data_IF_486429820993
#
_entry.id   IF_486429820993
#
_cell.length_a   1.000
_cell.length_b   1.000
_cell.length_c   1.000
_cell.angle_alpha   90.00
_cell.angle_beta   90.00
_cell.angle_gamma   90.00
#
_symmetry.space_group_name_H-M   'P 1'
#
loop_
_entity.id
_entity.type
_entity.pdbx_description
1 polymer ?
#
# COMPACT_ATOMS: atom_id res chain seq x y z
N UNK A 1 7.37 10.58 2.75
CA UNK A 1 6.91 10.76 4.38
C UNK A 1 7.23 11.48 5.35
N UNK A 2 8.84 11.98 5.30
CA UNK A 2 9.00 13.07 6.30
C UNK A 2 8.89 14.52 5.97
N UNK A 3 8.45 14.94 4.73
CA UNK A 3 7.94 16.00 3.87
C UNK A 3 6.60 15.95 4.45
N UNK A 4 5.83 14.55 4.89
CA UNK A 4 4.43 15.19 4.76
C UNK A 4 4.25 15.42 6.66
N UNK A 5 5.15 14.78 7.34
CA UNK A 5 4.69 14.78 8.82
C UNK A 5 5.55 16.15 9.06
N UNK A 6 7.13 16.72 8.48
CA UNK A 6 7.28 18.43 8.84
C UNK A 6 6.60 19.27 8.47
N UNK A 7 6.05 18.82 6.86
CA UNK A 7 4.23 20.26 6.79
C UNK A 7 2.79 19.93 7.74
N UNK A 8 2.48 18.92 7.78
CA UNK A 8 1.50 18.53 8.89
C UNK A 8 1.64 19.20 10.21
N UNK A 9 2.84 19.14 10.45
CA UNK A 9 3.46 19.78 12.35
C UNK A 9 3.54 21.38 12.06
N UNK A 10 4.10 21.68 10.86
CA UNK A 10 4.94 23.56 11.26
C UNK A 10 3.98 24.29 10.19
N UNK A 11 3.43 23.63 9.49
CA UNK A 11 2.28 24.47 8.23
C UNK A 11 0.62 24.32 8.39
N UNK A 12 0.57 23.54 9.26
CA UNK A 12 -1.02 23.44 9.72
C UNK A 12 -1.74 25.12 10.19
N UNK A 13 -0.79 25.80 11.05
CA UNK A 13 -1.67 27.20 11.38
C UNK A 13 -1.57 27.69 10.53
N UNK A 14 -1.12 27.95 9.15
CA UNK A 14 -0.89 28.84 8.43
C UNK A 14 -2.24 28.49 6.91
N UNK A 15 -2.68 27.28 6.79
CA UNK A 15 -4.36 26.82 6.12
C UNK A 15 -5.28 26.88 7.08
N UNK A 16 -6.42 27.67 6.18
CA UNK A 16 -7.68 27.25 6.31
C UNK A 16 -8.74 26.94 5.31
N UNK A 17 -9.31 25.80 5.68
CA UNK A 17 -8.98 24.73 6.22
C UNK A 17 -7.44 24.44 6.58
N UNK A 18 -6.92 23.86 8.42
CA UNK A 18 -5.95 23.26 8.42
C UNK A 18 -5.68 22.04 7.82
N UNK A 19 -6.56 21.47 7.06
CA UNK A 19 -6.94 20.29 6.31
C UNK A 19 -5.80 20.28 5.05
N UNK A 20 -5.76 21.30 4.56
CA UNK A 20 -5.63 21.52 3.38
C UNK A 20 -4.07 21.52 3.01
N UNK A 21 -3.38 21.33 4.45
CA UNK A 21 -1.82 21.21 4.49
C UNK A 21 -1.25 19.91 4.41
N UNK A 22 -2.23 18.88 4.37
CA UNK A 22 -2.32 17.02 3.94
C UNK A 22 -2.11 17.47 2.55
N UNK A 23 -2.96 17.71 1.57
CA UNK A 23 -2.96 17.90 0.09
C UNK A 23 -1.81 18.40 -0.32
N UNK A 24 -1.38 19.61 0.45
CA UNK A 24 0.06 20.35 -0.11
C UNK A 24 1.17 19.31 0.14
N UNK A 25 1.13 18.74 1.30
CA UNK A 25 1.91 17.83 1.68
C UNK A 25 2.32 16.39 0.62
N UNK A 26 1.22 15.74 0.15
CA UNK A 26 1.44 15.18 -0.42
C UNK A 26 2.46 15.34 -1.88
N UNK A 27 1.78 16.70 -2.40
CA UNK A 27 2.15 17.42 -3.94
C UNK A 27 3.64 17.10 -3.37
N UNK A 28 3.80 18.42 -2.38
CA UNK A 28 5.94 18.57 -1.79
C UNK A 28 6.30 17.33 -2.27
N UNK A 29 5.92 16.37 -0.90
CA UNK A 29 6.32 15.04 -0.98
C UNK A 29 6.52 14.39 -2.43
N UNK A 30 5.79 14.35 -3.13
CA UNK A 30 6.22 13.84 -4.93
C UNK A 30 6.99 14.78 -5.29
N UNK A 31 7.10 15.72 -5.44
CA UNK A 31 7.99 16.66 -5.90
C UNK A 31 9.45 16.44 -5.40
N UNK A 32 9.50 16.74 -3.92
CA UNK A 32 10.62 15.60 -3.39
C UNK A 32 11.81 14.77 -3.95
N UNK A 33 10.31 14.00 -4.34
CA UNK A 33 10.66 12.58 -4.15
C UNK A 33 11.16 12.03 -5.60
N UNK A 34 10.80 13.18 -6.68
CA UNK A 34 10.98 13.27 -8.09
C UNK A 34 12.37 14.10 -8.10
N UNK A 35 13.02 15.38 -7.26
CA UNK A 35 14.39 15.85 -7.10
C UNK A 35 15.18 15.32 -6.95
N UNK A 36 14.89 14.19 -5.64
CA UNK A 36 15.89 13.35 -4.90
C UNK A 36 16.68 12.61 -6.28
N UNK A 37 15.76 12.13 -6.82
CA UNK A 37 16.11 10.55 -8.18
C UNK A 37 16.98 11.28 -9.13
N UNK A 38 16.82 12.89 -9.30
CA UNK A 38 17.56 13.56 -10.49
C UNK A 38 19.30 13.23 -10.46
N UNK A 39 19.61 13.57 -9.21
CA UNK A 39 20.95 14.06 -9.02
C UNK A 39 21.71 12.20 -9.41
N UNK A 40 21.14 11.30 -9.15
CA UNK A 40 21.59 9.86 -9.31
C UNK A 40 21.26 9.42 -10.47
N UNK A 41 19.93 10.00 -11.05
CA UNK A 41 19.74 9.64 -12.95
C UNK A 41 21.00 10.47 -13.17
N UNK A 42 21.13 11.56 -13.10
CA UNK A 42 22.44 12.65 -13.55
C UNK A 42 24.09 11.69 -13.30
N UNK A 43 24.09 10.82 -12.11
CA UNK A 43 25.43 10.19 -11.75
C UNK A 43 25.74 8.66 -13.01
N UNK A 44 24.49 8.54 -13.52
CA UNK A 44 24.60 6.84 -13.98
C UNK A 44 24.49 7.67 -16.32
N UNK A 45 24.49 8.84 -16.13
CA UNK A 45 24.07 9.50 -17.79
C UNK A 45 22.42 9.07 -18.12
N UNK A 46 22.45 9.15 -17.31
CA UNK A 46 20.33 8.57 -17.69
C UNK A 46 19.25 9.66 -17.33
N UNK A 47 19.31 10.63 -18.52
CA UNK A 47 18.21 11.99 -18.69
C UNK A 47 17.50 11.34 -19.30
N UNK A 48 15.89 11.04 -18.85
CA UNK A 48 14.83 10.88 -19.04
C UNK A 48 14.60 11.96 -20.18
N UNK A 49 14.59 11.85 -21.61
CA UNK A 49 13.77 13.19 -21.96
C UNK A 49 12.89 12.25 -22.27
N UNK A 50 11.51 13.40 -22.04
CA UNK A 50 10.20 13.67 -22.24
C UNK A 50 9.99 13.35 -23.67
N UNK A 51 9.35 12.21 -24.00
CA UNK A 51 8.96 11.99 -25.77
C UNK A 51 7.51 11.34 -25.46
N UNK A 52 6.86 11.85 -25.53
CA UNK A 52 5.23 11.64 -25.72
C UNK A 52 5.10 11.23 -27.26
N UNK A 53 5.11 9.79 -27.40
CA UNK A 53 4.96 9.00 -28.74
C UNK A 53 4.29 7.65 -28.06
N UNK A 54 2.95 7.80 -28.25
CA UNK A 54 1.98 7.35 -28.19
C UNK A 54 1.67 5.99 -29.51
N UNK A 55 2.69 6.24 -30.43
CA UNK A 55 3.00 5.18 -31.38
C UNK A 55 4.04 4.09 -30.81
N UNK A 56 4.57 4.78 -30.35
CA UNK A 56 5.79 3.76 -29.65
C UNK A 56 5.18 2.60 -29.62
N UNK A 57 6.42 0.87 -29.80
CA UNK A 57 5.63 -0.39 -29.21
C UNK A 57 5.46 -0.62 -27.80
N UNK A 58 6.58 -0.09 -27.63
CA UNK A 58 6.73 -0.49 -25.88
C UNK A 58 5.71 0.73 -24.93
N UNK A 59 5.22 1.39 -25.54
CA UNK A 59 4.15 2.45 -24.38
C UNK A 59 2.87 1.53 -24.95
N UNK A 60 2.88 0.93 -26.08
CA UNK A 60 1.61 0.03 -26.40
C UNK A 60 1.73 -1.37 -25.69
N UNK A 61 2.71 -1.77 -25.76
CA UNK A 61 2.52 -2.80 -25.02
C UNK A 61 2.46 -2.93 -23.18
N UNK A 62 3.02 -1.79 -22.81
CA UNK A 62 2.39 -1.57 -21.16
C UNK A 62 1.39 -1.49 -21.69
N UNK A 63 0.74 -0.46 -22.08
CA UNK A 63 -0.81 0.10 -22.08
C UNK A 63 -1.31 -1.42 -21.96
N UNK A 64 -1.64 -1.90 -23.01
CA UNK A 64 -1.92 -3.28 -22.93
C UNK A 64 -1.88 -4.50 -22.05
N UNK A 65 -0.66 -3.87 -21.48
CA UNK A 65 -0.66 -4.94 -19.89
C UNK A 65 -0.89 -4.25 -18.77
N UNK A 66 -1.14 -3.04 -18.89
CA UNK A 66 -1.69 -2.52 -17.62
C UNK A 66 -3.20 -2.50 -17.67
N UNK A 67 -3.78 -2.74 -18.52
CA UNK A 67 -5.33 -2.81 -18.61
C UNK A 67 -6.45 -3.85 -17.76
N UNK A 68 -5.68 -5.27 -18.33
CA UNK A 68 -6.07 -6.11 -17.10
C UNK A 68 -5.78 -5.85 -15.48
N UNK A 69 -4.49 -4.98 -15.53
CA UNK A 69 -4.26 -4.61 -14.24
C UNK A 69 -5.26 -3.53 -13.27
N UNK A 70 -5.21 -2.36 -14.09
CA UNK A 70 -5.80 -1.52 -13.92
C UNK A 70 -7.15 -2.09 -13.74
N UNK A 71 -8.11 -3.02 -13.78
CA UNK A 71 -9.28 -3.54 -14.27
C UNK A 71 -9.00 -4.00 -12.50
N UNK A 72 -7.74 -5.34 -12.03
CA UNK A 72 -8.09 -6.10 -11.18
C UNK A 72 -7.81 -4.94 -10.20
N UNK A 73 -7.03 -4.31 -10.17
CA UNK A 73 -6.87 -2.79 -8.85
C UNK A 73 -8.17 -2.31 -8.48
N UNK A 74 -8.89 -1.49 -9.32
CA UNK A 74 -10.02 -0.96 -9.77
C UNK A 74 -11.14 -1.72 -8.67
N UNK A 75 -11.42 -2.73 -8.97
CA UNK A 75 -11.83 -3.73 -8.13
C UNK A 75 -11.83 -4.00 -6.73
N UNK A 76 -10.86 -3.83 -6.12
CA UNK A 76 -10.02 -4.01 -4.62
C UNK A 76 -9.91 -2.41 -4.02
N UNK A 77 -10.02 -1.64 -4.89
CA UNK A 77 -10.73 0.34 -4.95
C UNK A 77 -12.07 0.47 -4.29
N UNK A 78 -12.98 -0.17 -5.67
CA UNK A 78 -14.06 -0.08 -5.44
C UNK A 78 -14.66 -0.70 -4.08
N UNK A 79 -14.00 -2.07 -3.90
CA UNK A 79 -14.61 -2.52 -2.02
C UNK A 79 -14.38 -2.12 -0.95
N UNK A 80 -13.62 -0.94 -1.40
CA UNK A 80 -12.75 0.27 -0.29
C UNK A 80 -13.69 1.29 -0.20
N UNK A 81 -14.25 1.23 -1.23
CA UNK A 81 -15.21 3.03 -1.37
C UNK A 81 -16.66 2.01 -0.90
N UNK A 82 -17.17 1.17 -1.40
CA UNK A 82 -18.38 0.60 -0.82
C UNK A 82 -18.30 0.06 0.90
N UNK A 83 -17.62 -0.69 1.59
CA UNK A 83 -16.91 -0.26 2.71
C UNK A 83 -16.92 1.27 3.69
N UNK A 84 -16.46 1.96 2.87
CA UNK A 84 -16.65 3.06 3.64
C UNK A 84 -18.07 3.73 3.47
N UNK A 85 -18.75 3.65 2.16
CA UNK A 85 -19.87 3.95 1.93
C UNK A 85 -21.57 3.20 3.21
N UNK A 86 -21.05 2.22 2.96
CA UNK A 86 -22.06 0.89 4.20
C UNK A 86 -21.48 1.82 5.71
N UNK A 87 -20.26 1.56 5.94
CA UNK A 87 -20.10 2.53 7.41
C UNK A 87 -20.31 3.66 7.46
N UNK A 88 -20.91 4.39 6.63
CA UNK A 88 -21.12 5.77 6.73
C UNK A 88 -22.17 5.65 7.17
N UNK A 89 -23.26 4.78 7.05
CA UNK A 89 -24.95 4.66 7.42
C UNK A 89 -24.87 4.00 9.05
N UNK A 90 -23.48 4.07 9.47
CA UNK A 90 -23.54 3.16 10.70
C UNK A 90 -23.13 4.41 11.62
N UNK A 91 -23.40 4.02 13.50
CA UNK A 91 -23.25 5.57 14.29
C UNK A 91 -22.16 6.36 13.64
N UNK A 92 -22.06 6.95 14.70
CA UNK A 92 -20.93 8.32 14.35
C UNK A 92 -19.66 7.74 14.87
N UNK A 93 -18.73 7.77 14.29
CA UNK A 93 -17.11 6.74 14.90
C UNK A 93 -16.89 5.17 13.78
N UNK A 94 -17.77 4.78 12.98
CA UNK A 94 -17.88 3.85 12.20
C UNK A 94 -16.69 3.60 11.28
N UNK A 95 -16.79 4.44 10.56
CA UNK A 95 -15.37 4.83 9.25
C UNK A 95 -14.17 4.96 9.92
N UNK A 96 -14.41 5.82 10.83
CA UNK A 96 -12.74 5.42 12.03
C UNK A 96 -12.53 3.95 12.51
N UNK A 97 -13.27 3.24 13.14
CA UNK A 97 -13.48 2.04 13.65
C UNK A 97 -12.95 0.72 12.40
N UNK A 98 -13.51 1.27 10.79
CA UNK A 98 -12.94 -0.02 10.41
C UNK A 98 -11.53 0.83 9.58
N UNK A 99 -10.97 2.43 9.77
CA UNK A 99 -10.10 2.54 9.32
C UNK A 99 -8.98 1.78 10.09
N UNK A 100 -9.02 1.82 11.29
CA UNK A 100 -8.23 1.27 12.07
C UNK A 100 -7.73 -0.43 12.33
N UNK A 101 -9.06 -0.82 12.03
CA UNK A 101 -9.03 -2.41 11.80
C UNK A 101 -8.34 -2.52 10.52
N UNK A 102 -8.89 -1.77 9.70
CA UNK A 102 -7.90 -2.15 8.13
C UNK A 102 -6.21 -1.88 8.48
N UNK A 103 -5.71 -0.95 8.87
CA UNK A 103 -4.66 -0.71 9.36
C UNK A 103 -3.68 -1.34 9.84
N UNK A 104 -4.66 -2.14 11.02
CA UNK A 104 -4.41 -3.16 11.90
C UNK A 104 -3.33 -4.32 11.10
N UNK A 105 -4.65 -4.69 10.26
CA UNK A 105 -4.62 -5.79 9.32
C UNK A 105 -3.91 -6.05 7.97
N UNK A 106 -3.61 -4.69 7.92
CA UNK A 106 -2.53 -4.70 6.27
C UNK A 106 -0.93 -4.79 6.67
N UNK A 107 -0.33 -4.37 8.06
CA UNK A 107 0.50 -4.80 8.86
C UNK A 107 1.09 -6.11 8.33
N UNK A 108 0.46 -7.22 9.04
CA UNK A 108 1.03 -8.96 8.76
C UNK A 108 0.91 -8.99 6.80
N UNK A 109 0.18 -8.00 6.31
CA UNK A 109 -0.21 -8.68 4.84
C UNK A 109 0.89 -8.06 4.21
N UNK A 110 1.12 -6.64 4.51
CA UNK A 110 1.83 -5.91 3.50
C UNK A 110 3.32 -6.65 4.17
N UNK A 111 3.67 -6.74 5.32
CA UNK A 111 5.13 -7.84 5.33
C UNK A 111 5.25 -9.08 4.87
N UNK A 112 4.43 -9.68 4.77
CA UNK A 112 4.37 -11.18 3.84
C UNK A 112 4.44 -10.76 2.87
N UNK A 113 3.14 -10.23 2.47
CA UNK A 113 3.12 -9.87 0.54
C UNK A 113 4.22 -9.16 -0.11
N UNK A 114 5.01 -8.04 0.98
CA UNK A 114 5.95 -7.36 0.13
C UNK A 114 7.63 -8.10 0.28
N UNK A 115 7.58 -9.16 1.19
CA UNK A 115 8.88 -10.12 1.42
C UNK A 115 8.81 -11.14 0.71
N UNK A 116 7.60 -11.78 0.21
CA UNK A 116 7.31 -12.88 -0.78
C UNK A 116 7.31 -12.60 -2.00
N UNK A 117 6.27 -11.49 -2.18
CA UNK A 117 6.95 -10.85 -3.51
C UNK A 117 8.10 -10.61 -4.26
N UNK A 118 8.71 -9.62 -3.98
CA UNK A 118 9.92 -9.68 -3.94
C UNK A 118 11.06 -10.95 -4.01
N UNK A 119 10.93 -12.07 -3.40
CA UNK A 119 11.76 -13.04 -3.34
C UNK A 119 11.12 -14.09 -4.89
N UNK A 120 9.86 -14.67 -4.27
CA UNK A 120 8.93 -15.56 -5.48
C UNK A 120 9.51 -14.84 -6.74
N UNK A 121 8.85 -13.59 -6.99
CA UNK A 121 8.21 -13.13 -8.40
C UNK A 121 9.75 -13.09 -9.15
N UNK A 122 10.64 -13.03 -8.79
CA UNK A 122 11.93 -13.01 -9.62
C UNK A 122 12.09 -14.00 -10.73
N UNK A 123 11.99 -15.23 -8.90
CA UNK A 123 11.99 -16.61 -9.71
C UNK A 123 11.05 -17.55 -10.15
N UNK A 124 9.92 -17.16 -9.92
CA UNK A 124 8.80 -17.93 -10.97
C UNK A 124 8.95 -17.17 -12.41
N UNK A 125 9.05 -15.73 -12.25
CA UNK A 125 9.55 -15.42 -13.88
C UNK A 125 10.81 -15.77 -14.37
N UNK A 126 11.75 -15.82 -13.97
CA UNK A 126 12.88 -16.71 -14.74
C UNK A 126 12.68 -18.48 -14.72
N UNK A 127 11.99 -19.55 -14.07
CA UNK A 127 11.57 -20.55 -13.57
C UNK A 127 10.63 -20.48 -15.30
N UNK A 128 9.52 -19.82 -15.22
CA UNK A 128 8.24 -19.55 -15.92
C UNK A 128 9.38 -19.18 -17.94
N UNK A 129 9.83 -18.20 -17.57
CA UNK A 129 10.85 -17.69 -18.92
C UNK A 129 11.45 -18.90 -19.54
N UNK A 130 12.24 -19.97 -18.46
CA UNK A 130 13.30 -20.85 -19.19
C UNK A 130 12.21 -22.27 -19.47
N UNK A 131 10.87 -22.17 -19.16
CA UNK A 131 10.35 -23.88 -19.59
C UNK A 131 10.01 -24.34 -18.01
N UNK A 132 10.40 -24.05 -17.23
CA UNK A 132 11.23 -25.40 -16.22
C UNK A 132 9.49 -25.05 -15.11
N UNK A 133 8.74 -25.77 -15.80
CA UNK A 133 7.91 -26.06 -15.17
C UNK A 133 7.56 -26.69 -13.80
N UNK A 134 8.86 -27.63 -13.46
CA UNK A 134 8.40 -28.57 -12.30
C UNK A 134 9.16 -27.25 -11.62
N UNK A 135 10.66 -26.49 -11.82
CA UNK A 135 10.98 -25.59 -10.45
C UNK A 135 10.24 -24.31 -10.34
N UNK A 136 9.21 -24.25 -11.38
CA UNK A 136 7.75 -23.52 -11.27
C UNK A 136 6.93 -23.72 -9.86
N UNK A 137 6.28 -25.01 -10.21
CA UNK A 137 5.96 -25.63 -9.42
C UNK A 137 5.95 -25.72 -7.78
N UNK A 138 7.47 -26.02 -7.97
CA UNK A 138 8.05 -26.32 -6.69
C UNK A 138 8.26 -24.88 -5.76
N UNK A 139 8.57 -23.80 -6.46
CA UNK A 139 8.72 -22.55 -6.17
C UNK A 139 7.32 -21.92 -5.54
N UNK A 140 6.33 -22.52 -6.15
CA UNK A 140 4.88 -21.90 -6.19
C UNK A 140 4.21 -22.99 -4.70
N UNK A 141 4.73 -23.89 -4.45
CA UNK A 141 4.32 -25.22 -3.63
C UNK A 141 4.98 -24.26 -2.25
N UNK A 142 6.08 -24.13 -2.31
CA UNK A 142 7.23 -23.37 -1.77
C UNK A 142 6.43 -22.06 -0.82
N UNK A 143 6.47 -21.04 -1.93
CA UNK A 143 5.74 -19.69 -1.02
C UNK A 143 4.51 -20.25 -0.50
N UNK A 144 3.31 -20.81 -1.07
CA UNK A 144 2.29 -20.96 -0.49
C UNK A 144 2.13 -22.09 0.70
N UNK A 145 3.27 -22.59 0.95
CA UNK A 145 3.23 -23.35 2.36
C UNK A 145 3.73 -22.17 3.66
N UNK A 146 4.65 -21.49 2.91
CA UNK A 146 5.53 -20.82 3.66
C UNK A 146 4.76 -19.52 3.79
N UNK A 147 3.47 -18.87 2.89
CA UNK A 147 2.53 -18.33 3.18
C UNK A 147 1.74 -18.68 4.27
N UNK A 148 1.21 -20.01 4.44
CA UNK A 148 -0.17 -20.07 5.12
C UNK A 148 0.67 -20.01 6.62
N UNK A 149 1.61 -20.49 6.22
CA UNK A 149 2.41 -21.06 7.79
C UNK A 149 2.49 -19.76 8.56
N UNK A 150 3.58 -18.58 7.95
CA UNK A 150 3.14 -17.21 8.11
C UNK A 150 1.83 -16.42 8.97
N UNK A 151 1.14 -16.63 7.63
CA UNK A 151 -0.54 -16.15 8.02
C UNK A 151 -1.18 -16.62 8.72
N UNK A 152 -1.15 -17.93 9.33
CA UNK A 152 -2.01 -18.54 10.12
C UNK A 152 -1.62 -18.06 11.97
N UNK A 153 -0.67 -18.58 12.23
CA UNK A 153 -0.11 -17.55 13.47
C UNK A 153 -0.69 -16.35 13.75
N UNK A 154 0.00 -15.37 12.79
CA UNK A 154 -0.56 -13.52 12.74
C UNK A 154 -2.03 -13.63 12.83
N UNK A 155 -2.86 -14.33 11.63
CA UNK A 155 -4.18 -14.48 11.91
C UNK A 155 -4.84 -14.75 13.42
N UNK A 156 -4.34 -15.64 13.47
CA UNK A 156 -4.40 -15.68 15.13
C UNK A 156 -3.99 -14.93 16.21
N UNK A 157 -3.18 -14.39 16.20
CA UNK A 157 -2.33 -13.38 17.24
C UNK A 157 -3.36 -12.19 17.10
N UNK A 158 -3.70 -11.80 15.67
CA UNK A 158 -4.45 -10.59 15.68
C UNK A 158 -5.78 -10.42 16.38
N UNK A 159 -6.39 -11.93 15.79
CA UNK A 159 -7.63 -12.09 16.73
C UNK A 159 -7.81 -12.07 18.60
N UNK A 160 -6.66 -12.18 18.85
CA UNK A 160 -6.56 -12.85 19.70
C UNK A 160 -6.21 -11.74 21.18
N UNK A 161 -5.38 -10.59 20.38
CA UNK A 161 -4.18 -9.66 20.56
C UNK A 161 -5.10 -8.30 20.09
N UNK A 162 -6.29 -8.25 18.98
CA UNK A 162 -6.98 -7.25 18.54
C UNK A 162 -6.98 -5.89 19.62
N UNK A 163 -7.77 -6.19 20.46
CA UNK A 163 -8.30 -5.20 21.95
C UNK A 163 -6.84 -4.71 22.41
N UNK A 164 -5.67 -5.25 22.79
CA UNK A 164 -5.00 -4.85 23.08
C UNK A 164 -3.80 -4.24 22.43
N UNK A 165 -3.96 -4.44 21.46
CA UNK A 165 -2.95 -3.55 19.69
C UNK A 165 -3.61 -2.41 19.83
N UNK A 166 -4.77 -2.02 19.60
CA UNK A 166 -5.77 -0.99 19.16
C UNK A 166 -5.57 -0.04 20.56
N UNK A 167 -5.47 -0.51 21.36
CA UNK A 167 -5.72 -0.10 23.04
C UNK A 167 -4.36 1.12 22.88
N UNK A 168 -3.40 0.00 22.65
CA UNK A 168 -1.91 0.49 22.71
C UNK A 168 -1.30 1.35 21.96
N UNK A 169 -1.55 1.05 20.60
CA UNK A 169 -1.38 2.39 19.36
C UNK A 169 -2.13 3.37 19.08
N UNK A 170 -3.63 3.33 19.27
CA UNK A 170 -4.80 4.29 18.96
C UNK A 170 -5.18 4.82 20.52
N UNK A 171 -5.36 4.54 21.04
CA UNK A 171 -5.97 5.00 22.24
C UNK A 171 -4.92 6.59 23.13
N UNK A 172 -4.95 7.38 22.17
CA UNK A 172 -4.76 8.82 22.57
C UNK A 172 -5.53 10.00 21.42
N UNK A 173 -5.77 10.59 22.45
CA UNK A 173 -6.66 12.17 22.18
C UNK A 173 -7.92 12.12 22.47
N UNK A 174 -8.96 11.42 21.31
CA UNK A 174 -10.32 11.72 21.65
C UNK A 174 -10.86 10.27 21.43
N UNK A 175 -9.80 8.90 20.83
CA UNK A 175 -10.06 7.85 21.07
C UNK A 175 -10.27 7.25 22.33
N UNK A 176 -11.64 6.56 22.59
CA UNK A 176 -11.52 5.94 23.75
C UNK A 176 -11.49 4.72 24.06
N UNK A 177 -11.58 3.61 25.03
CA UNK A 177 -11.82 2.52 25.08
C UNK A 177 -12.77 1.92 24.14
N UNK A 178 -14.07 2.80 24.61
CA UNK A 178 -15.33 1.79 23.75
C UNK A 178 -14.86 2.12 22.64
N UNK A 179 -14.16 2.90 21.73
CA UNK A 179 -14.35 3.11 19.96
C UNK A 179 -13.06 1.72 19.95
N UNK A 180 -12.10 1.26 20.95
CA UNK A 180 -11.35 -0.01 20.59
C UNK A 180 -12.02 -1.30 20.62
N UNK A 181 -13.78 -1.08 21.16
CA UNK A 181 -14.28 -2.46 21.32
C UNK A 181 -15.51 -2.83 20.01
N UNK A 182 -15.77 -1.89 20.17
CA UNK A 182 -16.76 -1.90 18.16
C UNK A 182 -15.92 -2.43 17.33
#
# INVERSE_FOLDING_TARGET
NLSFIVLSLFAAPYFDPPVMVLAWAVFIGGALQLAFQVPALLRIGFLPRLRFDWRDEGVKRVLTLMGPAIFGVSVAQISLLLNTIFASFLPTGSVSWLYYADRLMEFPTALLGVALGTVLLPSLSRAHAAGESNEYSKLLDWGLRLTVLLALPAAAALAVLSLPLVVTLFHYGAFSVMDARM
#
